data_IF_021935361166
#
_entry.id   IF_021935361166
#
_cell.length_a   1.000
_cell.length_b   1.000
_cell.length_c   1.000
_cell.angle_alpha   90.00
_cell.angle_beta   90.00
_cell.angle_gamma   90.00
#
_symmetry.space_group_name_H-M   'P 1'
#
loop_
_entity.id
_entity.type
_entity.pdbx_description
1 polymer ?
#
# COMPACT_ATOMS: atom_id res chain seq x y z
N UNK A 1 27.15 -14.32 21.04
CA UNK A 1 25.78 -14.32 20.14
C UNK A 1 24.92 -13.13 19.70
N UNK A 2 25.46 -13.00 18.04
CA UNK A 2 25.17 -11.88 17.56
C UNK A 2 24.01 -11.33 17.74
N UNK A 3 23.34 -9.78 18.43
CA UNK A 3 21.95 -9.38 17.95
C UNK A 3 21.94 -9.60 16.45
N UNK A 4 22.55 -9.60 15.41
CA UNK A 4 22.23 -9.89 14.50
C UNK A 4 21.20 -11.01 13.86
N UNK A 5 20.84 -11.64 14.67
CA UNK A 5 20.39 -12.95 14.17
C UNK A 5 18.95 -13.13 14.48
N UNK A 6 18.49 -11.77 15.07
CA UNK A 6 16.71 -11.36 15.09
C UNK A 6 16.21 -10.38 14.51
N UNK A 7 16.44 -9.97 13.33
CA UNK A 7 15.90 -9.01 12.26
C UNK A 7 14.43 -9.11 12.49
N UNK A 8 14.22 -8.11 12.40
CA UNK A 8 12.68 -7.81 12.44
C UNK A 8 12.52 -7.30 10.93
N UNK A 9 11.70 -8.24 10.23
CA UNK A 9 11.28 -8.11 8.89
C UNK A 9 9.58 -8.43 8.45
N UNK A 10 9.98 -7.33 7.95
CA UNK A 10 8.11 -6.87 7.11
C UNK A 10 8.49 -6.93 5.84
N UNK A 11 8.12 -7.53 4.67
CA UNK A 11 7.63 -7.47 3.22
C UNK A 11 6.76 -6.68 3.05
N UNK A 12 6.74 -5.63 2.42
CA UNK A 12 5.82 -5.06 1.57
C UNK A 12 5.90 -4.74 0.27
N UNK A 13 4.99 -4.53 -0.56
CA UNK A 13 4.94 -4.96 -1.71
C UNK A 13 4.40 -3.87 -2.74
N UNK A 14 5.28 -3.53 -4.09
CA UNK A 14 4.93 -2.15 -4.80
C UNK A 14 3.98 -2.48 -5.72
N UNK A 15 2.89 -2.06 -5.66
CA UNK A 15 2.29 -1.96 -7.23
C UNK A 15 2.88 -1.77 -8.44
N UNK A 16 3.53 -1.29 -8.68
CA UNK A 16 4.38 -0.79 -9.80
C UNK A 16 5.46 -2.19 -10.07
N UNK A 17 5.68 -2.78 -11.90
CA UNK A 17 6.66 -3.76 -11.24
C UNK A 17 7.90 -3.24 -11.44
N UNK A 18 9.20 -4.08 -11.88
CA UNK A 18 10.17 -3.32 -11.87
C UNK A 18 10.79 -2.61 -12.40
N UNK A 19 11.82 -1.64 -12.19
CA UNK A 19 11.88 -0.45 -12.79
C UNK A 19 11.54 0.90 -12.47
N UNK A 20 10.39 1.11 -11.49
CA UNK A 20 10.03 2.57 -10.47
C UNK A 20 10.67 2.44 -9.21
N UNK A 21 11.03 3.30 -9.06
CA UNK A 21 11.68 3.50 -7.74
C UNK A 21 10.64 3.34 -6.78
N UNK A 22 10.78 2.96 -5.66
CA UNK A 22 10.42 2.24 -4.40
C UNK A 22 9.58 3.28 -3.97
N UNK A 23 9.96 4.44 -3.57
CA UNK A 23 9.66 5.96 -3.17
C UNK A 23 8.46 6.37 -4.07
N UNK A 24 8.78 6.16 -5.43
CA UNK A 24 7.60 6.65 -6.17
C UNK A 24 6.29 5.28 -6.50
N UNK A 25 6.72 4.65 -5.98
CA UNK A 25 5.80 3.44 -5.97
C UNK A 25 4.93 3.44 -5.00
N UNK A 26 3.27 2.92 -5.83
CA UNK A 26 2.54 2.73 -4.29
C UNK A 26 2.90 1.75 -3.96
N UNK A 27 2.50 1.18 -2.39
CA UNK A 27 2.97 0.28 -1.87
C UNK A 27 2.21 -0.11 -0.98
N UNK A 28 1.71 -1.69 -0.67
CA UNK A 28 0.99 -2.43 0.07
C UNK A 28 1.90 -3.17 1.24
N UNK A 29 0.86 -3.06 2.31
CA UNK A 29 1.48 -3.59 3.53
C UNK A 29 0.30 -4.43 4.42
N UNK A 30 0.79 -5.93 4.78
CA UNK A 30 1.85 -6.93 4.55
C UNK A 30 1.47 -7.31 2.71
N UNK A 31 2.48 -7.49 2.37
CA UNK A 31 2.41 -8.31 0.89
C UNK A 31 1.35 -8.90 0.38
N UNK A 32 0.64 -8.72 -0.37
CA UNK A 32 -0.73 -9.42 -0.77
C UNK A 32 -0.46 -10.74 -1.94
N UNK A 33 0.52 -10.25 -2.57
CA UNK A 33 0.94 -11.36 -3.83
C UNK A 33 1.16 -13.00 -3.30
N UNK A 34 2.35 -12.91 -2.93
CA UNK A 34 3.02 -13.81 -2.04
C UNK A 34 2.83 -15.18 -1.62
N UNK A 35 3.25 -15.79 -2.43
CA UNK A 35 2.70 -16.89 -0.86
C UNK A 35 3.70 -17.29 0.28
N UNK A 36 3.32 -18.41 0.94
CA UNK A 36 4.07 -18.47 2.05
C UNK A 36 5.86 -18.83 2.26
N UNK A 37 5.82 -19.93 0.89
CA UNK A 37 7.10 -20.40 0.14
C UNK A 37 8.19 -19.09 -0.18
N UNK A 38 7.08 -18.26 -1.12
CA UNK A 38 8.34 -16.94 -1.00
C UNK A 38 8.38 -16.01 -0.27
N UNK A 39 7.05 -15.87 0.40
CA UNK A 39 7.53 -15.13 1.53
C UNK A 39 8.48 -15.57 2.46
N UNK A 40 8.65 -16.54 2.43
CA UNK A 40 9.84 -17.91 3.79
C UNK A 40 11.34 -17.46 2.59
N UNK A 41 11.07 -17.89 1.67
CA UNK A 41 12.98 -17.66 0.71
C UNK A 41 13.49 -16.12 0.51
N UNK A 42 12.47 -15.07 0.71
CA UNK A 42 12.91 -14.03 0.33
C UNK A 42 13.15 -13.07 1.77
N UNK A 43 12.47 -13.88 2.94
CA UNK A 43 13.04 -13.83 4.16
C UNK A 43 14.21 -14.43 4.82
N UNK A 44 14.49 -15.36 4.45
CA UNK A 44 15.80 -16.31 4.24
C UNK A 44 16.94 -15.33 4.00
N UNK A 45 16.51 -15.53 2.60
CA UNK A 45 18.13 -14.62 1.29
C UNK A 45 18.08 -12.91 2.22
N UNK A 46 17.17 -12.68 2.85
CA UNK A 46 17.47 -11.36 3.64
C UNK A 46 18.57 -11.52 5.24
N UNK A 47 17.94 -12.34 5.57
CA UNK A 47 18.33 -12.75 6.69
C UNK A 47 20.24 -13.04 6.56
N UNK A 48 20.47 -13.58 5.37
CA UNK A 48 21.48 -14.37 5.35
C UNK A 48 22.56 -12.72 4.76
N UNK A 49 21.91 -12.31 4.32
CA UNK A 49 22.48 -10.79 3.43
C UNK A 49 23.15 -10.28 4.65
N UNK A 50 21.95 -9.67 5.44
CA UNK A 50 22.09 -8.65 6.83
C UNK A 50 23.06 -9.49 7.57
N UNK A 51 23.42 -10.89 7.63
CA UNK A 51 23.95 -11.71 8.65
C UNK A 51 25.80 -11.40 8.01
N UNK A 52 25.84 -11.91 6.62
CA UNK A 52 26.69 -11.75 5.82
C UNK A 52 27.98 -10.49 6.01
N UNK A 53 27.00 -9.49 5.57
CA UNK A 53 27.64 -8.43 5.75
C UNK A 53 27.73 -8.02 7.06
N UNK A 54 27.25 -8.45 8.22
CA UNK A 54 27.41 -8.01 9.51
C UNK A 54 26.96 -6.59 9.67
N UNK A 55 25.85 -6.34 8.76
CA UNK A 55 24.79 -5.47 9.38
C UNK A 55 23.96 -5.62 11.10
N UNK A 56 24.23 -4.40 12.00
CA UNK A 56 23.65 -4.14 13.02
C UNK A 56 22.47 -2.86 12.52
N UNK A 57 21.37 -3.25 13.41
CA UNK A 57 20.40 -2.00 13.29
C UNK A 57 19.65 -2.34 12.16
N UNK A 58 18.99 -0.84 11.59
CA UNK A 58 17.58 -0.87 10.48
C UNK A 58 18.73 -1.08 9.58
N UNK A 59 17.96 -1.92 8.39
CA UNK A 59 18.39 -2.36 7.13
C UNK A 59 16.96 -2.88 6.28
N UNK A 60 17.09 -2.08 4.89
CA UNK A 60 16.07 -2.29 4.22
C UNK A 60 16.60 -3.27 2.76
N UNK A 61 16.65 -4.65 2.86
CA UNK A 61 16.38 -4.73 1.50
C UNK A 61 15.36 -5.04 0.65
N UNK A 62 15.39 -4.98 -1.10
CA UNK A 62 15.15 -4.94 -1.67
C UNK A 62 14.86 -5.96 -2.84
N UNK A 63 14.00 -6.65 -3.08
CA UNK A 63 13.99 -8.02 -4.23
C UNK A 63 13.08 -7.62 -5.53
N UNK A 64 13.71 -8.04 -6.39
CA UNK A 64 12.63 -8.40 -7.51
C UNK A 64 12.11 -10.01 -7.81
N UNK A 65 11.02 -10.83 -7.24
CA UNK A 65 11.06 -12.26 -7.67
C UNK A 65 10.37 -11.77 -9.29
N UNK A 66 10.73 -12.95 -9.74
CA UNK A 66 10.15 -13.16 -11.23
C UNK A 66 8.78 -14.05 -11.26
N UNK A 67 7.98 -13.53 -11.73
CA UNK A 67 6.62 -14.19 -11.85
C UNK A 67 6.55 -15.60 -12.34
N UNK A 68 6.18 -16.34 -11.35
CA UNK A 68 5.64 -18.14 -11.68
C UNK A 68 7.01 -18.84 -11.20
N UNK A 69 8.35 -18.02 -10.98
CA UNK A 69 9.36 -19.16 -10.58
C UNK A 69 9.62 -18.73 -9.12
N UNK A 70 10.54 -19.26 -8.47
CA UNK A 70 11.29 -18.98 -7.47
C UNK A 70 12.44 -18.45 -7.38
N UNK A 71 12.82 -17.51 -8.52
CA UNK A 71 14.36 -17.04 -9.44
C UNK A 71 13.73 -15.80 -8.51
N UNK A 72 14.83 -14.78 -8.12
CA UNK A 72 14.81 -13.38 -7.33
C UNK A 72 16.05 -13.07 -7.78
N UNK A 73 15.69 -11.61 -7.69
CA UNK A 73 17.36 -10.84 -7.77
C UNK A 73 17.08 -9.76 -7.02
N UNK A 74 18.38 -9.51 -6.22
CA UNK A 74 18.42 -8.28 -4.97
C UNK A 74 18.57 -7.32 -5.80
N UNK A 75 17.89 -6.00 -5.42
CA UNK A 75 18.18 -5.03 -6.47
C UNK A 75 19.16 -4.26 -5.67
N UNK A 76 18.98 -3.59 -4.01
CA UNK A 76 19.73 -3.08 -3.36
C UNK A 76 19.43 -3.72 -2.05
N UNK A 77 20.38 -2.88 -0.98
CA UNK A 77 20.81 -3.34 0.38
C UNK A 77 20.50 -2.16 1.14
N UNK A 78 19.91 -1.59 1.75
CA UNK A 78 20.28 -0.54 2.12
C UNK A 78 20.45 -0.50 3.60
N UNK A 79 21.80 -0.33 4.51
CA UNK A 79 22.23 -0.79 5.74
C UNK A 79 22.09 0.72 6.67
N UNK A 80 20.73 1.24 6.49
CA UNK A 80 20.21 2.50 7.12
C UNK A 80 18.78 2.52 7.81
N UNK A 81 18.57 3.57 8.53
CA UNK A 81 17.31 3.77 8.84
C UNK A 81 16.39 4.20 7.29
N UNK A 82 15.43 4.63 7.01
CA UNK A 82 15.00 5.48 5.78
C UNK A 82 13.94 5.76 5.99
N UNK A 83 13.18 6.47 5.09
CA UNK A 83 12.05 7.02 4.77
C UNK A 83 10.75 5.61 4.89
N UNK A 84 10.92 4.70 4.09
CA UNK A 84 10.08 3.37 4.18
C UNK A 84 10.25 2.91 5.43
N UNK A 85 11.21 2.87 6.12
CA UNK A 85 11.48 2.05 7.91
C UNK A 85 10.70 3.31 8.20
N UNK A 86 10.26 4.50 8.29
CA UNK A 86 9.35 5.06 9.14
C UNK A 86 8.15 5.12 8.74
N UNK A 87 7.53 4.89 7.35
CA UNK A 87 6.33 4.27 7.08
C UNK A 87 6.15 3.06 7.52
N UNK A 88 7.01 1.79 7.66
CA UNK A 88 7.05 0.58 8.15
C UNK A 88 6.98 0.42 9.77
N UNK A 89 7.41 1.24 9.85
CA UNK A 89 7.47 1.72 11.67
C UNK A 89 5.96 2.06 12.18
N UNK A 90 4.76 3.16 11.29
CA UNK A 90 3.86 3.28 11.47
C UNK A 90 2.87 2.61 10.63
N UNK A 91 3.04 1.81 10.14
CA UNK A 91 2.26 0.62 9.39
C UNK A 91 1.91 -0.53 10.62
N UNK A 92 3.04 -1.10 11.46
CA UNK A 92 3.44 -2.14 12.25
C UNK A 92 3.78 -2.18 13.33
N UNK A 93 3.31 -0.97 14.15
CA UNK A 93 3.41 -0.21 15.66
C UNK A 93 4.97 -0.69 15.97
N UNK A 94 5.60 -0.68 15.23
CA UNK A 94 7.67 -1.60 15.50
C UNK A 94 8.36 -0.09 15.20
N UNK A 95 8.55 0.18 16.03
CA UNK A 95 9.73 1.63 16.28
C UNK A 95 11.11 1.55 16.33
N UNK A 96 11.11 1.13 14.44
CA UNK A 96 12.50 0.85 14.02
C UNK A 96 13.71 1.66 14.42
N UNK A 97 13.25 2.86 14.71
CA UNK A 97 14.33 3.90 14.84
C UNK A 97 14.90 3.92 16.07
N UNK A 98 13.48 3.66 16.83
CA UNK A 98 14.41 3.76 18.42
C UNK A 98 15.24 2.35 18.95
N UNK A 99 14.64 1.46 18.01
CA UNK A 99 15.00 -0.27 18.33
C UNK A 99 16.82 0.18 17.40
N UNK A 100 16.77 0.51 16.92
CA UNK A 100 18.39 0.52 16.03
C UNK A 100 19.43 1.62 16.78
N UNK A 101 18.64 2.53 17.16
CA UNK A 101 19.51 3.25 18.05
C UNK A 101 19.95 2.62 19.61
N UNK A 102 18.87 1.60 20.38
CA UNK A 102 18.96 0.98 20.97
C UNK A 102 20.29 -0.28 21.11
N UNK A 103 20.02 -0.84 19.91
CA UNK A 103 20.70 -1.27 19.45
C UNK A 103 22.97 -1.47 19.03
N UNK A 104 22.65 0.10 18.27
CA UNK A 104 23.66 1.04 18.36
C UNK A 104 24.24 1.50 19.88
N UNK A 105 23.80 1.11 20.62
CA UNK A 105 24.53 1.23 22.71
C UNK A 105 24.54 0.22 22.99
N UNK A 106 24.24 -1.37 22.30
CA UNK A 106 25.53 -2.96 23.23
C UNK A 106 23.79 -3.54 23.56
N UNK A 107 22.19 -2.86 23.03
CA UNK A 107 21.12 -3.50 23.26
C UNK A 107 20.97 -4.67 23.04
N UNK A 108 20.47 -6.03 23.14
CA UNK A 108 20.11 -6.93 22.24
C UNK A 108 17.94 -7.15 22.72
N UNK A 109 17.45 -7.22 21.33
CA UNK A 109 16.21 -7.43 20.81
C UNK A 109 15.60 -7.97 22.48
N UNK A 110 15.53 -8.88 22.63
CA UNK A 110 15.38 -9.21 23.81
C UNK A 110 15.25 -8.63 25.16
N UNK A 111 15.64 -7.62 25.09
CA UNK A 111 16.16 -6.64 26.24
C UNK A 111 15.90 -5.62 25.71
N UNK A 112 15.26 -4.85 24.35
CA UNK A 112 14.25 -3.66 24.03
C UNK A 112 12.94 -4.20 24.09
N UNK A 113 12.05 -3.27 25.21
CA UNK A 113 11.13 -3.15 24.79
C UNK A 113 10.07 -2.07 23.76
N UNK A 114 8.82 -2.73 23.49
CA UNK A 114 8.44 -2.01 22.20
C UNK A 114 7.51 -1.09 22.68
N UNK A 115 8.08 -0.06 23.07
CA UNK A 115 7.14 1.00 23.76
C UNK A 115 6.07 1.32 22.68
N UNK A 116 5.60 1.16 21.55
CA UNK A 116 4.42 1.14 20.98
C UNK A 116 2.77 0.32 21.77
N UNK A 117 3.56 -1.20 21.94
CA UNK A 117 2.59 -2.43 22.77
C UNK A 117 2.75 -2.33 23.95
N UNK A 118 3.99 -1.93 24.82
CA UNK A 118 4.37 -1.87 25.87
C UNK A 118 4.40 -3.08 26.47
N UNK A 119 3.99 -4.41 25.79
CA UNK A 119 4.09 -5.37 26.34
C UNK A 119 4.85 -6.86 25.54
N UNK A 120 5.32 -5.85 24.26
CA UNK A 120 6.02 -7.14 23.53
C UNK A 120 7.43 -6.24 23.24
N UNK A 121 8.89 -7.04 23.10
CA UNK A 121 10.15 -7.18 22.77
C UNK A 121 10.31 -6.87 21.59
N UNK A 122 11.41 -6.53 21.35
CA UNK A 122 12.26 -6.19 19.61
C UNK A 122 12.08 -7.59 19.27
N UNK A 123 12.41 -8.51 19.63
CA UNK A 123 12.57 -9.83 18.88
C UNK A 123 10.86 -10.49 18.15
N UNK A 124 10.15 -9.62 18.69
CA UNK A 124 8.43 -10.15 18.14
C UNK A 124 8.27 -9.25 17.20
N UNK A 125 8.05 -10.23 16.10
CA UNK A 125 7.41 -10.08 14.96
C UNK A 125 5.70 -9.74 15.17
N UNK A 126 5.32 -8.23 14.80
CA UNK A 126 3.67 -7.95 14.43
C UNK A 126 3.22 -8.67 13.66
N UNK A 127 2.18 -9.01 13.66
CA UNK A 127 1.20 -9.80 12.66
C UNK A 127 0.05 -8.33 12.07
N UNK A 128 0.02 -8.42 11.27
CA UNK A 128 -1.20 -7.39 10.68
C UNK A 128 -2.71 -8.40 10.27
N UNK A 129 -3.52 -7.78 11.22
CA UNK A 129 -5.14 -7.97 10.57
C UNK A 129 -6.15 -6.84 9.32
N UNK A 130 -4.87 -5.86 9.15
CA UNK A 130 -5.49 -4.56 8.31
C UNK A 130 -4.35 -4.64 7.01
N UNK A 131 -4.83 -3.60 6.54
CA UNK A 131 -3.71 -3.50 4.75
C UNK A 131 -3.97 -1.44 5.29
N UNK A 132 -2.37 -1.43 4.95
CA UNK A 132 -1.92 -0.75 4.69
C UNK A 132 -1.02 0.03 3.52
N UNK A 133 -1.45 1.19 2.96
CA UNK A 133 -1.67 1.76 1.22
C UNK A 133 -0.46 2.82 1.54
N UNK A 134 0.45 2.63 1.35
CA UNK A 134 1.07 3.66 0.77
C UNK A 134 1.00 4.83 -0.48
N UNK A 135 0.74 6.46 -0.91
CA UNK A 135 0.40 6.47 -1.88
C UNK A 135 1.77 7.77 -2.03
N UNK A 136 2.24 7.68 -3.18
CA UNK A 136 3.21 8.93 -3.19
C UNK A 136 3.03 10.04 -3.78
N UNK A 137 3.43 11.32 -3.10
CA UNK A 137 2.67 12.35 -3.70
C UNK A 137 4.43 13.14 -4.33
N UNK A 138 4.13 13.29 -5.76
CA UNK A 138 4.43 13.98 -6.92
C UNK A 138 4.67 15.68 -6.76
N UNK A 139 5.84 16.48 -6.91
CA UNK A 139 5.77 17.96 -6.62
C UNK A 139 5.22 18.81 -8.71
N UNK A 140 4.45 17.90 -8.78
CA UNK A 140 4.23 18.49 -10.22
C UNK A 140 2.92 19.31 -10.67
N UNK A 141 2.59 19.11 -9.36
CA UNK A 141 1.56 20.77 -9.87
C UNK A 141 2.18 21.90 -9.68
N UNK A 142 3.69 22.06 -8.72
CA UNK A 142 4.25 22.84 -8.94
C UNK A 142 5.31 23.08 -9.80
N UNK A 143 6.04 21.58 -10.57
CA UNK A 143 6.92 22.00 -11.76
C UNK A 143 6.07 21.17 -12.91
N UNK A 144 5.41 22.44 -13.50
CA UNK A 144 4.47 21.90 -14.81
C UNK A 144 5.09 21.43 -15.80
N UNK A 145 6.61 21.74 -16.18
CA UNK A 145 7.28 21.52 -17.33
C UNK A 145 8.25 20.69 -16.78
N UNK A 146 8.25 19.77 -15.52
CA UNK A 146 9.15 18.76 -15.20
C UNK A 146 8.40 17.22 -15.95
N UNK A 147 8.90 16.50 -16.68
CA UNK A 147 8.87 15.02 -16.77
C UNK A 147 8.37 14.88 -16.23
N UNK A 148 6.81 13.85 -16.19
CA UNK A 148 6.02 13.29 -15.19
C UNK A 148 6.48 11.36 -15.27
N UNK A 149 7.65 10.66 -15.58
CA UNK A 149 7.88 9.53 -16.28
C UNK A 149 8.54 9.22 -14.84
N UNK A 150 8.02 8.02 -14.24
CA UNK A 150 8.49 7.23 -13.14
C UNK A 150 9.75 6.59 -13.94
N UNK A 151 11.10 6.46 -12.83
CA UNK A 151 12.11 5.47 -13.35
C UNK A 151 12.87 4.96 -11.86
N UNK A 152 14.41 4.55 -11.85
CA UNK A 152 14.89 4.21 -11.05
C UNK A 152 15.23 5.92 -10.04
N UNK A 153 15.25 6.64 -10.56
CA UNK A 153 15.70 8.12 -9.96
C UNK A 153 14.53 8.42 -8.54
N UNK A 154 13.86 8.52 -7.72
CA UNK A 154 13.37 9.49 -6.89
C UNK A 154 12.68 10.46 -7.07
N UNK A 155 11.37 10.82 -7.55
CA UNK A 155 10.60 11.83 -7.78
C UNK A 155 9.86 12.31 -6.44
N UNK A 156 9.41 11.86 -5.50
CA UNK A 156 8.44 12.49 -5.02
C UNK A 156 8.91 12.27 -3.98
N UNK A 157 8.21 14.19 -3.16
CA UNK A 157 8.71 14.41 -2.53
C UNK A 157 7.87 14.22 -0.94
N UNK A 158 6.56 13.57 -1.20
CA UNK A 158 5.98 13.48 0.04
C UNK A 158 5.08 12.10 -0.45
N UNK A 159 4.14 11.40 0.61
CA UNK A 159 3.38 10.06 0.71
C UNK A 159 2.34 10.77 1.88
N UNK A 160 1.50 9.65 1.66
CA UNK A 160 0.13 9.59 2.28
C UNK A 160 0.16 8.01 3.04
N UNK A 161 -0.17 7.72 4.08
CA UNK A 161 -0.79 6.29 4.79
C UNK A 161 -1.94 5.97 4.68
N UNK A 162 -2.33 5.30 4.26
CA UNK A 162 -4.21 5.18 4.62
C UNK A 162 -3.82 3.65 5.32
N UNK A 163 -5.12 3.23 5.92
CA UNK A 163 -5.19 2.40 6.54
C UNK A 163 -6.72 1.69 6.82
N UNK A 164 -6.70 0.59 6.40
CA UNK A 164 -8.45 -0.14 6.25
C UNK A 164 -8.13 -1.36 6.13
N UNK A 165 -9.60 -2.22 6.27
CA UNK A 165 -9.30 -3.70 6.13
C UNK A 165 -9.39 -4.27 5.18
N UNK A 166 -9.45 -3.68 4.23
CA UNK A 166 -8.86 -4.31 2.48
C UNK A 166 -8.12 -3.50 1.69
N UNK A 167 -7.88 -4.05 0.53
CA UNK A 167 -6.55 -3.26 0.01
C UNK A 167 -7.15 -1.78 -0.61
N UNK A 168 -8.71 -2.06 -0.91
CA UNK A 168 -9.65 -1.17 -1.99
C UNK A 168 -9.98 0.30 -1.00
N UNK A 169 -10.26 -0.40 0.01
CA UNK A 169 -10.49 0.90 1.19
C UNK A 169 -9.52 1.55 1.71
N UNK A 170 -8.16 0.96 1.60
CA UNK A 170 -7.12 1.46 1.99
C UNK A 170 -6.58 2.46 0.93
N UNK A 171 -6.87 1.96 -0.12
CA UNK A 171 -6.53 2.46 -1.37
C UNK A 171 -7.47 4.18 -1.65
N UNK A 172 -9.03 4.13 -1.47
CA UNK A 172 -9.68 4.70 -1.33
C UNK A 172 -8.91 5.98 -0.52
N UNK A 173 -9.06 5.51 0.82
CA UNK A 173 -8.50 6.88 1.76
C UNK A 173 -7.20 7.39 1.68
N UNK A 174 -6.61 6.91 0.68
CA UNK A 174 -4.89 6.98 0.26
C UNK A 174 -5.22 8.64 -0.31
N UNK A 175 -6.11 7.73 -1.78
CA UNK A 175 -6.30 8.78 -2.88
C UNK A 175 -6.78 9.92 -2.59
N UNK A 176 -8.09 9.60 -2.25
CA UNK A 176 -8.65 10.93 -0.79
C UNK A 176 -7.60 11.97 -0.05
N UNK A 177 -6.49 11.29 0.46
CA UNK A 177 -6.09 12.11 1.38
C UNK A 177 -4.53 12.85 0.61
N UNK A 178 -3.98 12.73 -0.91
CA UNK A 178 -3.06 13.17 -1.92
C UNK A 178 -3.07 14.36 -2.28
N UNK A 179 -4.17 14.81 -1.69
CA UNK A 179 -4.51 16.70 -2.07
C UNK A 179 -5.00 16.84 -3.59
N UNK A 180 -4.83 15.90 -4.30
CA UNK A 180 -5.80 15.81 -5.65
C UNK A 180 -6.87 16.52 -5.80
N UNK A 181 -7.44 16.63 -4.43
CA UNK A 181 -8.99 17.09 -4.41
C UNK A 181 -10.04 15.78 -5.47
N UNK A 182 -9.30 14.42 -5.60
CA UNK A 182 -10.20 13.59 -5.82
C UNK A 182 -10.60 12.49 -5.28
N UNK A 183 -11.76 12.03 -5.03
CA UNK A 183 -12.62 11.07 -4.09
C UNK A 183 -12.86 9.38 -4.55
N UNK A 184 -12.45 9.56 -5.79
CA UNK A 184 -12.34 8.03 -6.27
C UNK A 184 -11.32 8.12 -7.26
N UNK A 185 -10.70 6.95 -7.86
CA UNK A 185 -9.97 6.52 -8.82
C UNK A 185 -9.89 7.04 -9.84
N UNK A 186 -10.91 7.75 -10.15
CA UNK A 186 -11.72 8.78 -11.77
C UNK A 186 -10.28 9.61 -12.05
N UNK A 187 -9.79 10.12 -12.52
CA UNK A 187 -8.87 11.10 -13.17
C UNK A 187 -9.75 11.90 -14.10
N UNK A 188 -10.51 13.05 -14.14
CA UNK A 188 -11.20 13.33 -14.94
C UNK A 188 -10.75 14.14 -16.50
N UNK A 189 -9.56 14.07 -16.70
CA UNK A 189 -8.47 13.99 -18.03
C UNK A 189 -9.19 12.78 -18.44
N UNK A 190 -8.61 11.59 -17.86
CA UNK A 190 -9.03 10.24 -18.88
C UNK A 190 -10.62 10.05 -19.09
N UNK A 191 -11.45 10.44 -18.30
CA UNK A 191 -12.53 10.40 -18.82
C UNK A 191 -13.09 10.73 -20.12
N UNK A 192 -12.41 12.17 -20.91
CA UNK A 192 -12.27 12.82 -21.79
C UNK A 192 -11.60 11.79 -23.22
N UNK A 193 -10.76 10.87 -22.86
CA UNK A 193 -10.24 10.60 -23.58
C UNK A 193 -11.06 9.07 -24.69
N UNK A 194 -10.74 8.53 -25.48
CA UNK A 194 -11.10 7.52 -26.34
C UNK A 194 -10.74 6.03 -25.43
N UNK A 195 -11.27 5.33 -25.40
CA UNK A 195 -10.72 3.84 -24.96
C UNK A 195 -9.44 3.28 -25.98
N UNK A 196 -8.98 3.92 -27.11
CA UNK A 196 -7.86 3.71 -27.47
C UNK A 196 -6.68 4.79 -27.14
N UNK A 197 -7.22 5.84 -27.02
CA UNK A 197 -6.08 6.74 -26.38
C UNK A 197 -5.43 6.10 -24.98
N UNK A 198 -6.63 5.95 -24.12
CA UNK A 198 -6.43 5.47 -22.33
C UNK A 198 -5.97 4.18 -22.77
N UNK A 199 -5.56 2.86 -23.72
CA UNK A 199 -5.03 2.27 -23.89
C UNK A 199 -3.31 2.28 -24.17
N UNK A 200 -3.17 3.54 -25.08
CA UNK A 200 -1.83 4.06 -25.66
C UNK A 200 -1.40 4.86 -24.22
N UNK A 201 -2.02 5.24 -23.37
CA UNK A 201 -1.33 5.76 -21.87
C UNK A 201 -0.90 4.37 -21.11
N UNK A 202 -1.44 3.70 -20.84
CA UNK A 202 -1.05 2.68 -20.23
C UNK A 202 0.27 1.82 -20.54
N UNK A 203 1.33 2.79 -21.83
CA UNK A 203 2.33 2.56 -22.10
C UNK A 203 3.30 3.17 -21.47
N UNK A 204 2.72 4.30 -20.44
CA UNK A 204 3.17 5.41 -19.89
C UNK A 204 3.64 5.12 -18.82
N UNK A 205 4.69 4.86 -18.23
CA UNK A 205 5.22 5.10 -17.09
C UNK A 205 4.98 6.47 -16.26
N UNK A 206 3.74 6.73 -15.61
CA UNK A 206 3.91 8.07 -14.95
C UNK A 206 3.19 8.02 -13.74
N UNK A 207 3.05 9.21 -13.34
CA UNK A 207 2.62 9.35 -11.71
C UNK A 207 0.87 9.38 -11.66
N UNK A 208 0.16 9.40 -13.35
CA UNK A 208 -1.11 8.94 -12.96
C UNK A 208 -1.58 7.79 -13.63
N UNK A 209 -0.52 6.60 -13.57
CA UNK A 209 -0.46 5.41 -14.49
C UNK A 209 -1.42 4.51 -13.38
N UNK A 210 -2.03 4.46 -12.64
CA UNK A 210 -3.10 4.16 -11.60
C UNK A 210 -3.95 4.34 -11.76
N UNK A 211 -4.51 5.68 -11.99
CA UNK A 211 -5.52 6.48 -12.79
C UNK A 211 -6.64 5.81 -13.80
N UNK A 212 -5.37 6.11 -14.80
CA UNK A 212 -5.16 5.13 -16.32
C UNK A 212 -5.53 3.39 -16.14
N UNK A 213 -5.12 2.57 -15.27
CA UNK A 213 -5.44 1.92 -15.27
C UNK A 213 -7.07 1.70 -14.77
N UNK A 214 -7.09 2.12 -14.02
CA UNK A 214 -8.40 2.33 -13.44
C UNK A 214 -9.65 2.57 -14.54
N UNK A 215 -9.19 3.50 -14.83
CA UNK A 215 -10.09 4.62 -16.57
C UNK A 215 -10.06 2.81 -17.22
N UNK A 216 -9.28 2.23 -17.91
CA UNK A 216 -9.38 1.14 -19.05
C UNK A 216 -10.30 -0.18 -18.30
N UNK A 217 -9.91 -0.66 -16.83
CA UNK A 217 -10.77 -1.17 -16.06
C UNK A 217 -12.87 -0.92 -16.22
N UNK A 218 -12.67 0.76 -16.17
CA UNK A 218 -14.12 0.82 -16.14
C UNK A 218 -14.82 0.82 -17.83
N UNK A 219 -14.01 0.94 -18.37
CA UNK A 219 -14.39 0.53 -19.93
C UNK A 219 -14.51 -1.18 -20.22
N UNK A 220 -13.83 -1.78 -19.55
CA UNK A 220 -14.03 -3.12 -20.02
C UNK A 220 -12.78 -3.21 -20.66
N UNK A 221 -11.41 -2.85 -20.80
CA UNK A 221 -10.09 -3.28 -21.09
C UNK A 221 -10.12 -4.56 -20.29
N UNK A 222 -9.58 -5.21 -21.29
CA UNK A 222 -9.57 -6.91 -20.36
C UNK A 222 -8.32 -7.09 -19.61
N UNK A 223 -8.08 -7.92 -18.63
CA UNK A 223 -6.87 -7.98 -17.80
C UNK A 223 -5.58 -8.02 -18.25
N UNK A 224 -5.99 -9.05 -19.18
CA UNK A 224 -4.60 -9.90 -20.16
C UNK A 224 -4.05 -8.71 -21.08
N UNK A 225 -4.91 -7.80 -21.32
CA UNK A 225 -3.94 -6.41 -22.05
C UNK A 225 -3.72 -5.62 -21.14
N UNK A 226 -4.26 -5.07 -19.61
CA UNK A 226 -3.39 -4.13 -19.03
C UNK A 226 -2.41 -4.67 -18.91
N UNK A 227 -1.96 -5.53 -18.17
CA UNK A 227 -0.77 -6.72 -17.49
C UNK A 227 -0.08 -6.91 -18.40
N UNK A 228 -0.03 -6.97 -20.10
CA UNK A 228 0.47 -7.39 -20.68
C UNK A 228 1.54 -5.91 -21.03
N UNK A 229 1.01 -4.95 -21.09
CA UNK A 229 1.40 -3.59 -21.47
C UNK A 229 1.97 -3.05 -20.27
N UNK A 230 1.52 -3.29 -19.10
CA UNK A 230 1.84 -2.24 -17.88
C UNK A 230 2.65 -3.43 -16.40
N UNK A 231 2.41 -4.98 -16.61
CA UNK A 231 3.04 -5.70 -15.65
C UNK A 231 2.76 -5.84 -14.15
N UNK A 232 1.64 -4.62 -13.96
CA UNK A 232 0.91 -4.83 -12.56
C UNK A 232 0.41 -6.05 -12.38
N UNK A 233 0.40 -6.79 -11.35
CA UNK A 233 0.05 -8.11 -10.94
C UNK A 233 -1.37 -8.01 -10.85
N UNK A 234 -2.01 -9.16 -11.48
CA UNK A 234 -3.78 -9.71 -11.47
C UNK A 234 -4.38 -9.37 -10.32
N UNK A 235 -3.58 -9.41 -9.04
CA UNK A 235 -4.02 -9.28 -8.08
C UNK A 235 -4.48 -7.56 -7.76
N UNK A 236 -4.13 -6.74 -8.07
CA UNK A 236 -3.82 -5.52 -7.78
C UNK A 236 -5.05 -5.29 -9.15
N UNK A 237 -4.76 -5.62 -10.12
CA UNK A 237 -6.25 -5.29 -11.43
C UNK A 237 -6.99 -5.86 -10.60
N UNK A 238 -7.65 -6.99 -10.37
CA UNK A 238 -8.85 -7.28 -9.61
C UNK A 238 -9.37 -6.62 -8.24
N UNK A 239 -8.78 -6.01 -7.84
CA UNK A 239 -9.20 -5.34 -6.53
C UNK A 239 -9.37 -3.80 -7.12
N UNK A 240 -8.78 -2.95 -8.37
CA UNK A 240 -9.19 -1.82 -8.75
C UNK A 240 -10.24 -2.14 -9.92
N UNK A 241 -10.24 -3.14 -10.25
CA UNK A 241 -11.62 -3.86 -10.95
C UNK A 241 -12.96 -3.37 -10.66
N UNK A 242 -13.22 -4.35 -9.12
CA UNK A 242 -13.91 -4.36 -7.96
C UNK A 242 -14.09 -2.77 -7.82
N UNK A 243 -13.19 -2.09 -7.50
CA UNK A 243 -13.93 -0.71 -7.04
C UNK A 243 -14.72 0.29 -8.18
N UNK A 244 -14.46 -0.67 -9.64
CA UNK A 244 -14.55 -0.11 -10.43
C UNK A 244 -15.90 -0.30 -10.75
N UNK A 245 -16.25 -1.51 -10.37
CA UNK A 245 -17.64 -2.69 -10.58
C UNK A 245 -18.65 -1.58 -9.56
N UNK A 246 -18.33 -1.19 -8.45
CA UNK A 246 -18.74 -0.50 -7.23
C UNK A 246 -19.20 0.57 -7.79
N UNK A 247 -18.25 1.59 -8.23
CA UNK A 247 -18.21 3.21 -9.14
C UNK A 247 -19.44 2.83 -10.07
N UNK A 248 -19.36 2.03 -10.92
CA UNK A 248 -20.18 2.16 -12.60
C UNK A 248 -21.93 1.61 -11.56
N UNK A 249 -21.62 0.43 -11.03
CA UNK A 249 -23.16 0.45 -9.73
C UNK A 249 -23.74 1.34 -9.30
N UNK A 250 -22.91 2.33 -8.45
CA UNK A 250 -23.79 3.63 -7.61
C UNK A 250 -24.35 4.49 -9.10
N UNK A 251 -23.35 4.77 -10.05
CA UNK A 251 -24.12 5.55 -11.65
C UNK A 251 -25.15 4.93 -11.99
N UNK A 252 -25.46 3.32 -11.87
CA UNK A 252 -26.41 2.53 -13.23
C UNK A 252 -27.37 2.29 -11.97
N UNK A 253 -28.93 2.87 -11.62
CA UNK A 253 -30.14 1.83 -11.22
C UNK A 253 -30.41 2.26 -9.71
N UNK A 254 -31.03 2.12 -8.83
CA UNK A 254 -31.42 2.70 -7.38
C UNK A 254 -30.35 2.47 -6.61
N UNK A 255 -30.27 3.18 -5.35
CA UNK A 255 -29.19 2.99 -4.74
C UNK A 255 -29.77 2.37 -3.33
N UNK A 256 -30.08 1.44 -3.32
CA UNK A 256 -30.44 0.58 -2.57
C UNK A 256 -29.47 1.08 -1.11
N UNK A 257 -29.76 0.56 0.47
CA UNK A 257 -29.01 -0.05 1.35
C UNK A 257 -28.15 -0.88 1.34
N UNK A 258 -27.89 -1.80 0.62
CA UNK A 258 -27.05 -2.35 0.44
C UNK A 258 -26.04 -2.12 -0.42
N UNK A 259 -26.11 -1.64 -1.65
CA UNK A 259 -25.40 -1.01 -2.60
C UNK A 259 -24.21 0.00 -1.82
N UNK A 260 -25.11 0.82 -1.07
CA UNK A 260 -25.18 2.17 0.05
C UNK A 260 -23.57 1.28 1.03
N UNK A 261 -23.98 0.24 1.59
CA UNK A 261 -23.22 -0.36 2.35
C UNK A 261 -22.00 -0.91 2.37
N UNK A 262 -22.38 -1.39 0.86
CA UNK A 262 -21.01 -1.90 0.28
C UNK A 262 -20.26 -0.79 -0.65
N UNK A 263 -20.37 0.28 -0.78
CA UNK A 263 -19.79 0.94 -0.90
C UNK A 263 -18.71 1.49 0.21
N UNK A 264 -19.62 1.81 1.23
CA UNK A 264 -19.00 2.14 2.55
C UNK A 264 -17.81 1.71 2.63
N UNK A 265 -18.21 -0.04 2.71
CA UNK A 265 -17.12 -0.87 2.94
C UNK A 265 -15.66 -0.91 2.27
N UNK A 266 -16.24 -0.21 1.19
CA UNK A 266 -14.62 -0.19 0.25
C UNK A 266 -14.50 1.39 0.23
N UNK A 267 -14.45 2.23 0.94
CA UNK A 267 -14.00 3.30 1.07
C UNK A 267 -14.77 4.72 0.45
N UNK A 268 -15.74 4.68 -0.08
CA UNK A 268 -16.31 5.41 -0.82
C UNK A 268 -17.33 6.38 0.27
N UNK A 269 -17.17 7.57 0.37
CA UNK A 269 -17.19 8.84 0.70
C UNK A 269 -18.69 9.18 0.67
N UNK A 270 -19.65 9.46 1.65
CA UNK A 270 -21.29 9.68 1.10
C UNK A 270 -21.23 10.94 0.42
N UNK A 271 -20.01 11.98 0.11
CA UNK A 271 -20.57 12.78 -0.82
C UNK A 271 -20.18 12.44 -2.33
N UNK A 272 -19.61 11.25 -2.34
CA UNK A 272 -19.14 10.74 -3.28
C UNK A 272 -19.98 9.81 -4.27
N UNK A 273 -20.87 9.06 -2.81
CA UNK A 273 -21.86 8.17 -3.70
C UNK A 273 -23.22 9.43 -3.63
N UNK A 274 -23.40 9.81 -2.71
CA UNK A 274 -24.62 11.00 -3.42
C UNK A 274 -24.34 11.42 -4.84
N UNK A 275 -23.31 11.87 -5.26
CA UNK A 275 -22.78 12.44 -6.47
C UNK A 275 -22.76 11.38 -7.44
N UNK A 276 -22.28 10.30 -7.74
CA UNK A 276 -22.68 9.12 -7.96
C UNK A 276 -23.50 8.48 -8.81
N UNK A 277 -24.74 8.55 -7.38
CA UNK A 277 -25.87 7.89 -7.57
C UNK A 277 -27.13 9.05 -8.33
N UNK A 278 -26.46 10.58 -8.03
CA UNK A 278 -27.44 11.43 -8.65
C UNK A 278 -28.94 11.39 -7.11
N UNK A 279 -28.41 11.33 -6.19
CA UNK A 279 -29.15 11.36 -5.21
C UNK A 279 -29.03 12.62 -4.03
N UNK A 280 -29.92 13.37 -3.38
CA UNK A 280 -29.69 13.94 -2.17
C UNK A 280 -29.59 13.51 -0.90
N UNK A 281 -30.29 12.35 -0.70
CA UNK A 281 -30.34 11.37 0.84
C UNK A 281 -29.80 10.19 0.35
N UNK A 282 -29.16 10.11 1.47
CA UNK A 282 -28.80 8.12 1.53
C UNK A 282 -29.46 7.45 2.45
N UNK A 283 -29.56 6.25 1.95
CA UNK A 283 -30.86 5.33 3.10
C UNK A 283 -29.90 5.22 4.36
N UNK A 284 -30.78 4.89 5.35
CA UNK A 284 -30.54 4.89 6.19
C UNK A 284 -29.30 3.40 6.67
N UNK A 285 -28.33 3.69 7.51
CA UNK A 285 -27.24 2.81 7.42
C UNK A 285 -27.11 2.85 9.14
N UNK A 286 -26.37 1.89 9.76
CA UNK A 286 -25.31 1.55 10.52
C UNK A 286 -24.06 2.64 10.34
N UNK A 287 -24.00 3.26 11.92
CA UNK A 287 -22.68 4.12 11.29
C UNK A 287 -21.54 3.40 11.66
N UNK A 288 -20.33 4.04 11.07
CA UNK A 288 -19.28 3.32 11.11
C UNK A 288 -18.57 2.90 12.73
N UNK A 289 -18.23 1.11 12.99
CA UNK A 289 -16.98 1.41 13.93
C UNK A 289 -15.88 1.55 13.89
N UNK A 290 -15.17 1.77 14.93
CA UNK A 290 -13.46 1.99 15.13
C UNK A 290 -12.97 1.26 15.77
N UNK A 291 -11.57 0.46 14.77
CA UNK A 291 -11.12 -0.28 15.65
C UNK A 291 -9.70 -0.20 15.40
N UNK A 292 -8.99 -0.06 16.57
CA UNK A 292 -7.52 -0.13 17.18
C UNK A 292 -6.95 -0.71 16.23
N UNK A 293 -5.44 -0.02 15.57
CA UNK A 293 -5.06 -0.65 14.70
C UNK A 293 -4.06 -2.01 15.98
N UNK A 294 -4.16 -3.35 15.59
CA UNK A 294 -3.43 -4.26 16.72
C UNK A 294 -2.51 -4.87 15.68
N UNK A 295 -1.47 -5.04 16.18
CA UNK A 295 -0.05 -5.48 15.49
C UNK A 295 0.74 -6.83 16.25
N UNK A 296 -0.56 -7.08 17.31
CA UNK A 296 -0.19 -8.22 18.31
C UNK A 296 -0.56 -9.93 18.34
N UNK A 297 -1.02 -9.94 17.18
CA UNK A 297 -2.45 -10.94 16.55
C UNK A 297 -2.98 -11.08 17.28
N UNK A 298 -3.83 -10.04 18.39
CA UNK A 298 -4.62 -10.14 19.53
C UNK A 298 -4.01 -11.25 20.96
N UNK A 299 -3.21 -11.43 20.84
CA UNK A 299 -2.61 -12.21 21.96
C UNK A 299 -1.85 -11.49 23.28
N UNK A 300 -2.15 -10.05 22.99
CA UNK A 300 -2.02 -8.50 23.92
C UNK A 300 -3.19 -7.46 23.57
N UNK A 301 -3.54 -6.71 24.32
CA UNK A 301 -4.46 -5.64 24.36
C UNK A 301 -3.42 -4.46 23.61
N UNK A 302 -3.58 -4.32 22.55
CA UNK A 302 -3.25 -3.36 21.49
C UNK A 302 -3.40 -2.18 22.19
N UNK A 303 -2.68 -0.87 22.49
CA UNK A 303 -2.39 0.15 22.86
C UNK A 303 -1.71 1.18 21.73
N UNK A 304 -1.88 0.89 20.85
CA UNK A 304 -1.27 1.74 19.63
C UNK A 304 -2.13 3.08 19.43
N UNK A 305 -1.82 4.24 19.33
CA UNK A 305 -2.69 5.40 18.86
C UNK A 305 -3.24 5.78 17.71
N UNK A 306 -3.39 4.46 17.24
CA UNK A 306 -4.11 4.64 15.68
C UNK A 306 -5.11 3.85 15.78
N UNK A 307 -6.75 4.43 14.87
CA UNK A 307 -7.49 4.06 15.32
C UNK A 307 -7.92 4.07 13.40
N UNK A 308 -8.68 2.59 12.53
CA UNK A 308 -9.43 3.22 11.19
C UNK A 308 -10.60 2.43 11.54
N UNK A 309 -11.49 3.49 10.58
CA UNK A 309 -13.20 3.09 10.56
C UNK A 309 -13.18 1.76 9.77
N UNK A 310 -14.47 1.14 10.06
CA UNK A 310 -14.96 0.42 9.47
C UNK A 310 -16.44 0.02 9.37
N UNK A 311 -17.19 -0.61 8.48
CA UNK A 311 -18.54 -0.88 8.37
C UNK A 311 -18.86 -2.22 8.79
N UNK A 312 -18.16 -3.40 8.77
CA UNK A 312 -18.00 -5.08 9.07
C UNK A 312 -18.54 -4.77 10.41
#
# INVERSE_FOLDING_TARGET
>A
SSAASDVYKRQIENFDPMGVHTGDSIVVAPSQTLSDKEYQMLRTAALDIITELGIEGGCNCQFALKPDSFDYAVIEVNPRVSRSSALASKATGYPIAKVAAKIALGYTLDEIKNDVTGETYACFEPALDYIVVKYPKWPFDKFVYADKSLGTQMMATGEVMAIGNNFEHAMMKAVSSTELGLDTMTLPDFEKLTTEEVIEHLHVQDSERAFCVYEALKRGVAHDVIYDITKIDWWFLDKLQHLADIEMGLKNGELTTEKYLNAKRFGFLDKTIKRLAGVDTLPEAPKAAFKMVDTCAAEFAAKTPYFYSTYD
#
